data_IF_954442522524
#
_entry.id   IF_954442522524
#
_cell.length_a   1.000
_cell.length_b   1.000
_cell.length_c   1.000
_cell.angle_alpha   90.00
_cell.angle_beta   90.00
_cell.angle_gamma   90.00
#
_symmetry.space_group_name_H-M   'P 1'
#
loop_
_entity.id
_entity.type
_entity.pdbx_description
1 polymer ?
#
# COMPACT_ATOMS: atom_id res chain seq x y z
N UNK A 1 21.16 -11.89 -10.47
CA UNK A 1 20.71 -11.56 -9.06
C UNK A 1 19.21 -10.87 -9.26
N UNK A 2 18.37 -11.22 -8.86
CA UNK A 2 17.21 -10.05 -9.10
C UNK A 2 16.17 -10.16 -7.37
N UNK A 3 15.32 -10.34 -7.19
CA UNK A 3 14.24 -9.98 -6.36
C UNK A 3 12.74 -10.59 -6.04
N UNK A 4 12.85 -11.27 -4.88
CA UNK A 4 11.97 -12.19 -4.76
C UNK A 4 10.44 -11.38 -3.79
N UNK A 5 9.95 -10.61 -4.53
CA UNK A 5 9.65 -10.08 -3.99
C UNK A 5 7.93 -10.56 -3.20
N UNK A 6 7.23 -10.22 -1.77
CA UNK A 6 6.33 -10.83 -1.53
C UNK A 6 5.04 -9.24 -1.40
N UNK A 7 4.00 -9.55 -1.70
CA UNK A 7 2.72 -7.92 -1.61
C UNK A 7 1.55 -8.68 -0.54
N UNK A 8 1.89 -8.69 0.31
CA UNK A 8 0.11 -9.61 1.09
C UNK A 8 -0.36 -8.40 1.21
N UNK A 9 -1.84 -8.78 0.50
CA UNK A 9 -2.90 -7.84 0.72
C UNK A 9 -4.37 -8.56 1.63
N UNK A 10 -4.92 -7.46 2.43
CA UNK A 10 -5.66 -8.05 3.28
C UNK A 10 -7.02 -9.05 2.65
N UNK A 11 -7.43 -9.93 2.84
CA UNK A 11 -8.54 -10.94 1.84
C UNK A 11 -9.98 -10.67 2.65
N UNK A 12 -10.73 -9.85 2.46
CA UNK A 12 -11.89 -10.16 3.00
C UNK A 12 -12.94 -11.06 2.51
N UNK A 13 -12.74 -11.62 1.61
CA UNK A 13 -13.21 -12.81 0.66
C UNK A 13 -13.59 -13.68 1.74
N UNK A 14 -12.83 -14.14 3.11
CA UNK A 14 -13.49 -15.27 4.16
C UNK A 14 -14.45 -14.78 4.80
N UNK A 15 -14.64 -14.14 4.93
CA UNK A 15 -15.47 -13.09 5.71
C UNK A 15 -17.08 -12.55 5.16
N UNK A 16 -16.98 -12.35 3.41
CA UNK A 16 -17.94 -11.18 2.68
C UNK A 16 -18.25 -12.18 1.87
N UNK A 17 -19.44 -13.41 1.94
CA UNK A 17 -19.47 -14.37 0.84
C UNK A 17 -20.36 -13.75 -0.36
N UNK A 18 -20.38 -14.47 -1.28
CA UNK A 18 -20.69 -13.49 -2.48
C UNK A 18 -22.38 -14.06 -2.12
N UNK A 19 -23.75 -13.07 -2.61
CA UNK A 19 -24.70 -12.95 -2.33
C UNK A 19 -24.99 -12.61 -0.92
N UNK A 20 -24.75 -12.20 0.33
CA UNK A 20 -24.85 -12.09 1.30
C UNK A 20 -25.09 -10.72 1.50
N UNK A 21 -25.94 -10.25 2.77
CA UNK A 21 -26.25 -8.87 2.75
C UNK A 21 -24.99 -7.74 2.66
N UNK A 22 -24.32 -8.57 3.25
CA UNK A 22 -22.36 -7.70 3.30
C UNK A 22 -22.22 -7.56 1.60
N UNK A 23 -21.96 -8.26 1.05
CA UNK A 23 -21.96 -8.66 -0.51
C UNK A 23 -22.37 -7.80 -1.23
N UNK A 24 -23.91 -7.90 -1.25
CA UNK A 24 -25.09 -6.66 -2.01
C UNK A 24 -24.85 -5.33 -1.54
N UNK A 25 -24.29 -5.15 0.41
CA UNK A 25 -24.15 -3.67 0.38
C UNK A 25 -22.61 -2.73 0.12
N UNK A 26 -21.72 -3.51 -0.04
CA UNK A 26 -20.50 -3.54 -0.93
C UNK A 26 -20.22 -3.23 -2.16
N UNK A 27 -21.23 -3.87 -2.72
CA UNK A 27 -21.16 -3.85 -4.50
C UNK A 27 -22.17 -2.83 -4.48
N UNK A 28 -23.15 -2.15 -3.75
CA UNK A 28 -24.41 -1.07 -4.17
C UNK A 28 -23.45 0.32 -3.58
N UNK A 29 -22.01 -0.01 -2.81
CA UNK A 29 -21.10 1.57 -2.43
C UNK A 29 -19.91 1.49 -3.68
N UNK A 30 -19.43 0.00 -3.72
CA UNK A 30 -19.04 -0.25 -5.18
C UNK A 30 -17.22 0.40 -4.73
N UNK A 31 -17.26 1.37 -3.77
CA UNK A 31 -15.83 1.73 -2.95
C UNK A 31 -15.83 2.66 -1.77
N UNK A 32 -15.13 2.53 -1.04
CA UNK A 32 -15.10 3.66 -0.05
C UNK A 32 -14.69 4.90 -0.43
N UNK A 33 -15.46 5.76 0.22
CA UNK A 33 -15.80 7.57 0.19
C UNK A 33 -14.86 7.99 1.32
N UNK A 34 -13.81 8.99 0.56
CA UNK A 34 -12.97 9.74 1.82
C UNK A 34 -13.48 11.09 1.32
N UNK A 35 -13.44 11.48 2.49
CA UNK A 35 -13.59 13.19 3.02
C UNK A 35 -12.95 13.95 3.44
N UNK A 36 -13.09 14.97 3.95
CA UNK A 36 -12.08 15.57 4.87
C UNK A 36 -11.58 15.83 6.19
N UNK A 37 -12.90 15.45 6.57
CA UNK A 37 -13.12 15.02 7.92
C UNK A 37 -13.52 13.44 8.64
N UNK A 38 -14.34 12.67 7.24
CA UNK A 38 -14.40 11.17 7.58
C UNK A 38 -14.14 10.32 6.53
N UNK A 39 -14.52 9.05 6.59
CA UNK A 39 -14.27 8.46 6.06
C UNK A 39 -15.79 7.22 5.85
N UNK A 40 -16.35 7.40 4.81
CA UNK A 40 -17.32 6.00 4.50
C UNK A 40 -17.15 4.94 3.85
N UNK A 41 -16.97 3.31 4.87
CA UNK A 41 -16.17 2.79 4.39
C UNK A 41 -17.14 1.46 3.51
N UNK A 42 -16.78 0.91 2.56
CA UNK A 42 -17.20 0.05 1.77
C UNK A 42 -17.69 -1.55 1.92
N UNK A 43 -16.87 -1.75 3.19
CA UNK A 43 -17.29 -2.79 4.18
C UNK A 43 -17.23 -1.50 5.80
N UNK A 44 -17.85 -2.84 6.62
CA UNK A 44 -18.03 -2.09 7.82
C UNK A 44 -16.43 -2.14 8.85
N UNK A 45 -17.04 -1.23 9.65
CA UNK A 45 -15.20 -0.31 10.17
C UNK A 45 -14.59 -1.36 11.00
N UNK A 46 -15.61 -2.57 11.70
CA UNK A 46 -15.24 -3.66 12.01
C UNK A 46 -14.28 -4.66 11.40
N UNK A 47 -14.42 -4.32 10.02
CA UNK A 47 -14.24 -5.45 9.59
C UNK A 47 -12.79 -4.89 8.93
N UNK A 48 -12.76 -3.70 8.05
CA UNK A 48 -12.22 -3.04 7.07
C UNK A 48 -10.57 -2.54 8.53
N UNK A 49 -11.58 -2.10 9.69
CA UNK A 49 -10.16 -1.18 10.65
C UNK A 49 -9.92 -2.64 11.54
N UNK A 50 -10.89 -3.91 11.76
CA UNK A 50 -10.16 -4.39 12.66
C UNK A 50 -10.59 -5.49 12.41
N UNK A 51 -10.99 -6.58 11.71
CA UNK A 51 -10.57 -8.00 11.49
C UNK A 51 -9.46 -8.28 10.09
N UNK A 52 -9.92 -7.42 9.62
CA UNK A 52 -8.94 -7.57 8.42
C UNK A 52 -7.93 -6.51 7.99
N UNK A 53 -7.81 -5.64 9.36
CA UNK A 53 -6.95 -4.51 8.87
C UNK A 53 -4.96 -5.16 9.41
N UNK A 54 -4.09 -5.48 8.13
CA UNK A 54 -2.82 -5.72 8.69
C UNK A 54 -1.72 -5.27 9.95
N UNK A 55 -2.83 -5.36 10.92
CA UNK A 55 -2.05 -5.18 12.39
C UNK A 55 -0.54 -5.36 12.94
N UNK A 56 0.26 -5.02 13.05
CA UNK A 56 1.61 -5.23 13.72
C UNK A 56 0.90 -7.06 14.80
N UNK A 57 2.02 -7.66 15.18
CA UNK A 57 1.91 -8.75 15.84
C UNK A 57 0.12 -9.49 16.28
N UNK A 58 -0.34 -9.25 15.00
CA UNK A 58 -1.69 -10.14 14.78
C UNK A 58 -1.58 -10.68 14.06
N UNK A 59 -1.69 -12.52 13.61
CA UNK A 59 -2.23 -12.65 12.64
C UNK A 59 -3.38 -12.84 11.58
N UNK A 60 -3.44 -12.20 10.28
CA UNK A 60 -4.63 -12.01 10.00
C UNK A 60 -4.38 -12.88 8.51
N UNK A 61 -5.72 -13.12 7.55
CA UNK A 61 -5.94 -13.71 6.64
C UNK A 61 -5.25 -12.72 5.60
N UNK A 62 -4.56 -13.59 4.26
CA UNK A 62 -4.12 -12.19 3.60
C UNK A 62 -4.26 -13.35 1.87
N UNK A 63 -4.21 -12.43 1.08
CA UNK A 63 -3.80 -13.23 -0.23
C UNK A 63 -2.27 -12.51 -0.82
N UNK A 64 -1.66 -13.37 -0.71
CA UNK A 64 -0.29 -13.23 -0.89
C UNK A 64 0.56 -13.36 -1.90
N UNK A 65 0.77 -12.69 -2.68
CA UNK A 65 1.61 -12.72 -4.35
C UNK A 65 2.65 -12.70 -4.08
N UNK A 66 3.38 -13.96 -4.69
CA UNK A 66 4.89 -13.96 -5.08
C UNK A 66 5.64 -13.96 -6.03
N UNK A 67 6.23 -12.69 -6.50
CA UNK A 67 7.17 -11.72 -7.72
C UNK A 67 8.20 -12.32 -7.82
N UNK A 68 9.01 -13.30 -8.57
CA UNK A 68 9.96 -13.13 -9.12
C UNK A 68 10.67 -12.10 -9.58
N UNK A 69 11.40 -11.48 -9.76
CA UNK A 69 11.88 -9.77 -10.40
C UNK A 69 13.55 -10.22 -11.20
N UNK A 70 13.31 -9.95 -12.36
CA UNK A 70 15.03 -10.24 -12.85
C UNK A 70 15.50 -8.65 -12.62
N UNK A 71 16.74 -8.82 -12.75
CA UNK A 71 17.88 -7.53 -12.83
C UNK A 71 17.36 -6.27 -13.60
N UNK A 72 16.68 -6.54 -14.48
CA UNK A 72 16.22 -5.36 -15.80
C UNK A 72 14.61 -5.06 -14.78
N UNK A 73 14.26 -5.61 -14.09
CA UNK A 73 12.50 -5.30 -13.43
C UNK A 73 11.69 -6.17 -14.31
N UNK A 74 11.84 -7.23 -15.06
CA UNK A 74 10.51 -8.40 -15.99
C UNK A 74 10.75 -8.98 -14.49
N UNK A 75 9.23 -8.83 -14.75
CA UNK A 75 8.43 -9.95 -13.89
C UNK A 75 8.43 -11.50 -14.57
N UNK A 76 9.52 -12.00 -14.18
CA UNK A 76 9.55 -13.61 -14.59
C UNK A 76 8.45 -14.45 -14.20
N UNK A 77 7.65 -14.55 -12.77
CA UNK A 77 6.97 -15.64 -11.95
C UNK A 77 6.39 -14.96 -11.23
N UNK A 78 4.83 -15.16 -11.47
CA UNK A 78 3.69 -14.98 -10.16
C UNK A 78 3.11 -15.77 -10.03
N UNK A 79 3.07 -16.05 -8.34
CA UNK A 79 2.45 -17.38 -7.52
C UNK A 79 1.62 -16.82 -6.48
N UNK A 80 0.04 -17.09 -6.51
CA UNK A 80 -0.40 -16.11 -5.86
C UNK A 80 -1.36 -17.34 -4.96
N UNK A 81 -1.43 -17.22 -3.35
CA UNK A 81 -1.55 -17.82 -2.57
C UNK A 81 -2.50 -17.39 -1.48
N UNK A 82 -3.33 -18.29 -0.53
CA UNK A 82 -4.48 -17.91 0.92
C UNK A 82 -2.82 -18.21 1.98
N UNK A 83 -2.77 -17.05 2.93
CA UNK A 83 -2.26 -16.86 3.46
C UNK A 83 -2.38 -16.63 4.96
N UNK A 84 -2.55 -16.95 6.25
CA UNK A 84 -2.23 -16.79 7.31
C UNK A 84 -0.65 -15.66 7.55
N UNK A 85 -0.84 -14.09 7.75
CA UNK A 85 0.33 -13.47 7.94
C UNK A 85 0.16 -12.73 9.36
N UNK A 86 1.52 -12.17 10.03
CA UNK A 86 1.52 -11.78 11.23
C UNK A 86 2.63 -10.39 10.48
N UNK A 87 1.62 -9.24 10.71
CA UNK A 87 2.83 -8.18 10.27
C UNK A 87 3.54 -7.72 11.32
N UNK A 88 4.76 -7.23 11.20
CA UNK A 88 6.17 -6.87 11.87
C UNK A 88 6.37 -5.38 12.47
N UNK A 89 5.36 -4.81 11.85
CA UNK A 89 5.45 -3.20 11.79
C UNK A 89 4.45 -2.47 11.03
N UNK A 90 3.98 -1.61 11.48
CA UNK A 90 3.03 -0.49 10.91
C UNK A 90 4.03 0.93 10.56
N UNK A 91 4.53 1.36 9.13
CA UNK A 91 5.50 2.29 8.81
C UNK A 91 4.16 3.51 8.25
N UNK A 92 5.03 4.48 8.89
CA UNK A 92 4.02 5.97 8.10
C UNK A 92 4.66 6.37 6.96
N UNK A 93 4.27 6.56 5.80
CA UNK A 93 4.98 7.08 4.40
C UNK A 93 5.87 7.91 5.09
N UNK A 94 5.99 8.97 6.15
CA UNK A 94 6.79 9.81 6.31
C UNK A 94 8.38 9.42 6.77
N UNK A 95 7.77 8.34 7.88
CA UNK A 95 9.21 7.50 8.37
C UNK A 95 9.99 6.75 7.20
N UNK A 96 9.33 6.05 6.29
CA UNK A 96 10.05 5.41 5.06
C UNK A 96 11.05 6.61 4.00
N UNK A 97 10.18 7.71 3.80
CA UNK A 97 10.64 8.88 3.09
C UNK A 97 11.87 9.17 3.73
N UNK A 98 12.05 9.88 4.59
CA UNK A 98 12.54 10.37 5.79
C UNK A 98 14.21 9.35 5.67
N UNK A 99 13.50 7.99 5.98
CA UNK A 99 14.86 6.70 5.96
C UNK A 99 15.68 7.05 4.32
N UNK A 100 14.72 6.58 3.84
CA UNK A 100 15.24 6.46 2.08
C UNK A 100 16.11 8.22 1.22
N UNK A 101 15.57 8.88 2.04
CA UNK A 101 16.26 10.53 2.00
C UNK A 101 16.94 10.55 2.55
N UNK A 102 18.19 9.83 3.43
CA UNK A 102 18.95 9.81 4.29
C UNK A 102 18.60 11.15 5.21
N UNK A 103 17.37 11.45 5.89
CA UNK A 103 16.83 12.61 6.39
C UNK A 103 17.22 12.08 7.63
N UNK A 104 17.93 12.84 8.81
CA UNK A 104 18.21 12.31 10.20
C UNK A 104 17.29 13.65 10.61
N UNK A 105 16.54 12.66 11.02
CA UNK A 105 15.04 13.02 11.82
C UNK A 105 15.52 12.43 13.53
N UNK A 106 15.56 13.27 14.07
CA UNK A 106 16.02 13.11 15.76
C UNK A 106 15.24 13.15 16.71
N UNK A 107 13.73 12.78 16.39
CA UNK A 107 12.90 12.69 17.10
C UNK A 107 12.73 11.23 17.68
N UNK A 108 13.22 10.52 18.55
CA UNK A 108 12.92 9.49 18.83
C UNK A 108 11.90 8.41 19.10
N UNK A 109 11.04 9.38 18.92
CA UNK A 109 9.57 8.18 18.67
C UNK A 109 9.09 7.58 17.23
N UNK A 110 9.79 8.48 16.23
CA UNK A 110 9.66 8.04 14.95
C UNK A 110 10.88 7.10 14.26
N UNK A 111 11.91 6.48 14.94
CA UNK A 111 12.97 5.41 14.62
C UNK A 111 12.75 4.41 14.10
N UNK A 112 13.00 3.68 13.00
CA UNK A 112 12.75 2.51 12.13
C UNK A 112 13.54 1.91 13.05
N UNK A 113 12.97 0.59 13.24
CA UNK A 113 13.77 -0.32 13.81
C UNK A 113 15.48 -0.93 12.73
N UNK A 114 16.45 -1.37 12.96
CA UNK A 114 17.48 -1.63 12.63
C UNK A 114 17.40 -2.96 11.35
N UNK A 115 16.59 -3.70 12.30
CA UNK A 115 16.18 -5.05 11.13
C UNK A 115 15.17 -4.83 10.23
N UNK A 116 14.37 -3.42 9.82
CA UNK A 116 13.31 -3.42 8.81
C UNK A 116 14.48 -2.71 7.88
N UNK A 117 15.46 -1.45 8.67
CA UNK A 117 16.02 -0.73 7.09
C UNK A 117 16.86 -1.65 6.16
N UNK A 118 17.14 -2.44 6.68
CA UNK A 118 17.74 -3.24 5.01
C UNK A 118 16.56 -3.81 3.83
N UNK A 119 15.97 -4.26 4.59
CA UNK A 119 14.51 -4.73 4.18
C UNK A 119 13.99 -3.39 3.29
N UNK A 120 13.60 -2.07 4.03
CA UNK A 120 13.54 -0.87 3.18
C UNK A 120 14.46 -0.67 2.22
N UNK A 121 15.52 -0.85 2.04
CA UNK A 121 16.68 -0.31 1.02
C UNK A 121 16.45 -1.27 -0.05
N UNK A 122 16.46 -2.87 0.38
CA UNK A 122 16.06 -3.59 -0.79
C UNK A 122 15.00 -3.52 -1.61
N UNK A 123 13.74 -2.73 -0.75
CA UNK A 123 12.52 -3.37 -1.74
C UNK A 123 12.42 -1.61 -2.29
N UNK A 124 13.05 -0.75 -2.31
CA UNK A 124 13.19 0.65 -2.78
C UNK A 124 14.23 0.28 -4.24
N UNK A 125 15.10 -0.47 -3.89
CA UNK A 125 15.84 -1.11 -5.11
C UNK A 125 15.06 -1.52 -6.39
N UNK A 126 14.16 -2.66 -5.80
CA UNK A 126 13.06 -3.36 -6.44
C UNK A 126 12.20 -2.46 -7.21
N UNK A 127 11.35 -1.35 -6.25
CA UNK A 127 10.82 -0.58 -6.86
C UNK A 127 11.27 0.40 -8.19
N UNK A 128 12.71 1.03 -7.90
CA UNK A 128 13.38 1.57 -8.94
C UNK A 128 13.85 0.23 -10.11
N UNK A 129 13.65 -0.41 -9.99
CA UNK A 129 13.89 -1.30 -11.13
C UNK A 129 12.65 -1.76 -11.81
N UNK A 130 11.35 -2.00 -10.93
CA UNK A 130 10.26 -2.25 -11.22
C UNK A 130 9.96 -0.94 -12.34
N UNK A 131 9.91 0.77 -11.78
CA UNK A 131 9.79 1.88 -12.38
C UNK A 131 10.08 1.92 -13.88
N UNK A 132 11.85 1.16 -13.53
CA UNK A 132 12.78 2.05 -15.03
C UNK A 132 11.88 1.23 -16.11
N UNK A 133 11.64 -0.33 -15.59
CA UNK A 133 10.81 -1.31 -16.58
C UNK A 133 9.67 -0.66 -16.90
N UNK A 134 8.80 -0.43 -16.24
CA UNK A 134 7.38 0.05 -16.63
C UNK A 134 7.95 1.58 -17.48
N UNK A 135 8.83 2.45 -17.39
CA UNK A 135 9.00 3.21 -18.42
C UNK A 135 9.68 3.30 -19.85
N UNK A 136 10.61 2.01 -19.73
CA UNK A 136 10.87 1.32 -21.07
C UNK A 136 9.40 1.42 -21.77
N UNK A 137 8.69 0.57 -21.37
CA UNK A 137 7.53 -0.21 -22.37
C UNK A 137 6.34 1.12 -21.92
N UNK A 138 6.61 2.21 -21.84
CA UNK A 138 5.79 3.65 -21.95
C UNK A 138 4.60 2.90 -21.05
N UNK A 139 4.56 2.80 -19.61
CA UNK A 139 3.32 2.58 -18.61
C UNK A 139 3.34 2.84 -17.79
N UNK A 140 4.01 4.21 -17.96
CA UNK A 140 4.22 5.34 -16.74
C UNK A 140 3.31 6.57 -17.24
N UNK A 141 2.25 6.45 -16.17
CA UNK A 141 1.28 7.94 -16.30
C UNK A 141 2.05 9.08 -15.49
N UNK A 142 2.19 10.18 -15.86
CA UNK A 142 2.78 11.36 -15.36
C UNK A 142 2.17 11.73 -14.06
N UNK A 143 2.46 12.07 -13.38
CA UNK A 143 1.77 12.41 -12.12
C UNK A 143 1.30 13.17 -11.98
N UNK A 144 -0.31 13.14 -11.28
CA UNK A 144 -1.44 14.13 -10.89
C UNK A 144 -0.97 14.31 -9.70
N UNK A 145 -1.10 15.72 -9.52
CA UNK A 145 -0.94 16.93 -8.20
C UNK A 145 -2.74 16.50 -7.81
N UNK A 146 -2.74 15.83 -5.89
CA UNK A 146 -3.56 15.34 -5.45
C UNK A 146 -3.55 17.09 -4.54
N UNK A 147 -4.86 16.95 -4.07
CA UNK A 147 -5.30 18.33 -3.04
C UNK A 147 -6.18 17.40 -2.14
N UNK A 148 -5.74 18.45 -1.02
CA UNK A 148 -6.71 18.11 -0.07
C UNK A 148 -6.89 19.06 0.85
N UNK A 149 -8.25 19.19 1.27
CA UNK A 149 -8.87 20.02 2.01
C UNK A 149 -8.61 20.20 3.61
N UNK A 150 -8.19 21.60 4.33
CA UNK A 150 -7.69 21.03 5.41
C UNK A 150 -9.33 21.87 5.85
N UNK A 151 -9.44 21.72 7.14
CA UNK A 151 -10.83 21.91 7.98
C UNK A 151 -10.47 22.44 9.14
N UNK A 152 -11.12 23.46 9.19
CA UNK A 152 -11.21 24.73 10.53
C UNK A 152 -11.57 23.75 11.58
N UNK A 153 -11.79 24.68 12.70
CA UNK A 153 -12.54 24.27 14.16
C UNK A 153 -13.92 24.16 13.82
N UNK A 154 -14.84 24.79 12.60
CA UNK A 154 -16.14 24.65 12.43
C UNK A 154 -16.18 23.75 11.41
N UNK A 155 -15.42 22.35 11.29
CA UNK A 155 -15.77 21.98 10.42
C UNK A 155 -15.72 22.13 8.86
N UNK A 156 -15.35 23.73 8.48
CA UNK A 156 -15.43 24.42 6.73
C UNK A 156 -13.90 24.14 6.60
N UNK A 157 -13.76 24.36 4.80
CA UNK A 157 -12.54 23.95 4.28
C UNK A 157 -11.64 25.51 4.57
N UNK A 158 -10.88 25.50 5.33
CA UNK A 158 -10.24 26.85 5.69
C UNK A 158 -9.26 27.31 4.20
N UNK A 159 -8.42 25.27 4.13
CA UNK A 159 -6.68 25.90 2.86
C UNK A 159 -7.00 24.54 1.93
N UNK A 160 -6.76 24.54 0.76
CA UNK A 160 -6.49 24.00 -0.30
C UNK A 160 -5.08 23.27 -0.34
N UNK A 161 -4.32 22.21 0.42
CA UNK A 161 -3.19 22.39 0.16
C UNK A 161 -2.90 20.97 -1.25
N UNK A 162 -2.04 21.21 -1.89
CA UNK A 162 -1.08 20.03 -2.48
C UNK A 162 -1.08 18.72 -1.46
N UNK A 163 -0.84 17.89 -2.17
CA UNK A 163 -0.66 16.50 -1.45
C UNK A 163 1.04 15.91 -2.41
N UNK A 164 2.25 16.60 -1.59
CA UNK A 164 3.18 15.79 -2.73
C UNK A 164 3.66 14.29 -2.36
N UNK A 165 3.61 13.75 -3.23
CA UNK A 165 3.82 11.73 -3.65
C UNK A 165 5.51 12.05 -3.10
N UNK A 166 5.53 11.41 -2.05
CA UNK A 166 6.87 11.05 -1.64
C UNK A 166 7.62 9.49 -2.25
N UNK A 167 9.11 9.17 -1.94
CA UNK A 167 9.21 8.16 -2.31
C UNK A 167 8.78 7.17 -1.60
N UNK A 168 8.50 7.16 -0.46
CA UNK A 168 7.87 5.83 -0.09
C UNK A 168 6.02 5.78 -0.40
N UNK A 169 5.45 6.86 -1.01
CA UNK A 169 4.10 6.56 -2.17
C UNK A 169 4.57 5.90 -3.34
N UNK A 170 5.44 5.84 -4.13
CA UNK A 170 5.55 5.30 -5.21
C UNK A 170 6.38 4.35 -5.53
N UNK A 171 6.89 3.91 -3.95
CA UNK A 171 7.52 2.38 -3.61
C UNK A 171 6.52 1.46 -3.64
N UNK A 172 5.35 2.27 -2.77
CA UNK A 172 3.90 1.23 -2.29
C UNK A 172 3.42 1.09 -4.02
N UNK A 173 3.44 2.57 -4.64
CA UNK A 173 2.53 2.10 -6.01
C UNK A 173 2.89 0.95 -7.19
N UNK A 174 4.85 0.89 -6.69
CA UNK A 174 5.73 0.19 -7.96
C UNK A 174 4.88 -1.28 -7.85
N UNK A 175 5.04 -1.23 -5.93
CA UNK A 175 4.59 -2.95 -5.68
C UNK A 175 3.50 -3.48 -5.92
N UNK A 176 2.29 -2.23 -5.97
CA UNK A 176 0.60 -2.73 -5.90
C UNK A 176 0.68 -2.90 -7.37
N UNK A 177 0.92 -2.28 -8.56
CA UNK A 177 0.91 -1.69 -10.07
C UNK A 177 1.52 -3.20 -10.41
N UNK A 178 2.81 -3.71 -9.90
CA UNK A 178 3.34 -4.95 -10.04
C UNK A 178 2.41 -6.19 -9.85
N UNK A 179 2.12 -6.77 -9.02
CA UNK A 179 1.02 -7.30 -8.26
C UNK A 179 -0.38 -6.87 -9.47
N UNK A 180 -0.97 -5.80 -9.42
CA UNK A 180 -2.51 -5.88 -10.70
C UNK A 180 -1.77 -6.37 -11.89
N UNK A 181 -0.54 -6.16 -12.50
CA UNK A 181 -0.27 -6.39 -13.70
C UNK A 181 -0.05 -7.94 -13.77
N UNK A 182 0.21 -8.85 -12.48
CA UNK A 182 0.60 -10.05 -12.69
C UNK A 182 -0.68 -10.66 -12.84
N UNK A 183 -1.89 -10.15 -11.72
CA UNK A 183 -3.07 -10.86 -11.84
C UNK A 183 -4.19 -10.66 -13.31
N UNK A 184 -3.58 -9.99 -13.35
CA UNK A 184 -4.27 -9.12 -15.04
C UNK A 184 -3.59 -10.02 -16.13
N UNK A 185 -2.61 -10.69 -16.18
CA UNK A 185 -2.42 -11.81 -17.25
C UNK A 185 -2.88 -13.26 -16.79
#
# INVERSE_FOLDING_TARGET
>A
AGWDLQVAIADPSCAVKPGSELDKEALRRGTSSYFADNMIPMLPSALSEGAFSLLPEQVRPALVCHLSISSDGEITQCRIENALIESKAKLSYTQVAAFLNNEDKTDSDDQLSDSIKPVLTELNDCALVLNSYRRKLNLVLDDRTEFRGLLNDQGKIDQIISMERNLAHKLVEECMVAVNRSVAN
#
